data_IF_708325356684
#
_entry.id   IF_708325356684
#
_cell.length_a   1.000
_cell.length_b   1.000
_cell.length_c   1.000
_cell.angle_alpha   90.00
_cell.angle_beta   90.00
_cell.angle_gamma   90.00
#
_symmetry.space_group_name_H-M   'P 1'
#
loop_
_entity.id
_entity.type
_entity.pdbx_description
1 polymer ?
#
# COMPACT_ATOMS: atom_id res chain seq x y z
N UNK A 1 7.35 -17.44 -5.65
CA UNK A 1 6.21 -17.80 -7.09
C UNK A 1 5.11 -16.97 -7.17
N UNK A 2 4.74 -16.73 -7.93
CA UNK A 2 3.66 -15.47 -8.29
C UNK A 2 2.14 -16.40 -8.10
N UNK A 3 1.44 -16.51 -7.27
CA UNK A 3 0.26 -16.47 -6.98
C UNK A 3 -0.38 -15.94 -8.61
N UNK A 4 -1.25 -16.79 -9.54
CA UNK A 4 -2.04 -17.28 -10.61
C UNK A 4 -3.32 -17.42 -9.65
N UNK A 5 -4.81 -16.50 -10.27
CA UNK A 5 -5.47 -17.18 -9.65
C UNK A 5 -6.26 -18.09 -10.50
N UNK A 6 -7.36 -18.44 -10.73
CA UNK A 6 -8.18 -19.64 -11.15
C UNK A 6 -8.09 -18.85 -12.65
N UNK A 7 -8.27 -18.17 -12.99
CA UNK A 7 -8.99 -18.17 -14.25
C UNK A 7 -7.66 -17.37 -15.15
N UNK A 8 -6.58 -17.75 -14.92
CA UNK A 8 -5.12 -17.52 -15.88
C UNK A 8 -4.35 -15.60 -15.80
N UNK A 9 -5.20 -14.95 -15.01
CA UNK A 9 -4.68 -13.36 -14.44
C UNK A 9 -3.61 -13.34 -13.30
N UNK A 10 -2.61 -12.67 -13.72
CA UNK A 10 -1.66 -12.66 -12.57
C UNK A 10 -2.57 -11.54 -11.57
N UNK A 11 -2.68 -11.30 -10.25
CA UNK A 11 -3.43 -11.01 -9.42
C UNK A 11 -2.45 -9.39 -9.15
N UNK A 12 -3.16 -8.65 -10.21
CA UNK A 12 -2.87 -7.23 -9.61
C UNK A 12 -4.11 -6.77 -8.32
N UNK A 13 -4.44 -7.89 -7.87
CA UNK A 13 -5.08 -7.62 -6.48
C UNK A 13 -4.40 -8.35 -5.09
N UNK A 14 -2.90 -8.49 -5.22
CA UNK A 14 -2.81 -8.91 -3.98
C UNK A 14 -2.01 -7.84 -2.85
N UNK A 15 -2.05 -7.99 -1.70
CA UNK A 15 -1.92 -6.76 -0.73
C UNK A 15 -0.12 -6.26 -0.68
N UNK A 16 0.59 -6.56 -1.27
CA UNK A 16 1.76 -5.94 -1.70
C UNK A 16 1.70 -4.94 -2.68
N UNK A 17 0.48 -5.49 -3.79
CA UNK A 17 0.48 -4.17 -4.85
C UNK A 17 -0.40 -2.84 -3.92
N UNK A 18 -1.73 -3.25 -3.22
CA UNK A 18 -1.59 -2.13 -2.64
C UNK A 18 -1.16 -1.29 -1.60
N UNK A 19 -0.08 -1.93 -0.92
CA UNK A 19 1.04 -1.63 -0.54
C UNK A 19 1.70 -0.43 -0.68
N UNK A 20 2.45 -0.74 -1.95
CA UNK A 20 3.05 -0.37 -3.22
C UNK A 20 3.09 0.88 -4.02
N UNK A 21 1.21 0.25 -4.28
CA UNK A 21 0.52 1.67 -4.79
C UNK A 21 0.54 3.15 -3.32
N UNK A 22 -0.06 2.37 -2.03
CA UNK A 22 0.32 3.43 -1.38
C UNK A 22 1.51 3.95 -0.83
N UNK A 23 2.42 3.40 -0.85
CA UNK A 23 3.87 4.02 -0.77
C UNK A 23 3.92 5.21 -1.83
N UNK A 24 3.95 4.53 -3.50
CA UNK A 24 3.69 6.00 -4.61
C UNK A 24 2.83 7.02 -4.45
N UNK A 25 1.46 6.90 -3.72
CA UNK A 25 0.77 7.91 -3.13
C UNK A 25 1.38 8.74 -2.40
N UNK A 26 1.93 8.38 -1.32
CA UNK A 26 2.33 9.26 0.17
C UNK A 26 3.37 9.70 -0.46
N UNK A 27 4.77 9.42 -1.28
CA UNK A 27 5.39 10.01 -1.84
C UNK A 27 5.06 11.60 -2.85
N UNK A 28 4.19 11.36 -3.17
CA UNK A 28 3.01 12.09 -4.47
C UNK A 28 3.11 13.28 -3.38
N UNK A 29 2.02 12.82 -2.09
CA UNK A 29 1.23 14.15 -1.46
C UNK A 29 2.84 14.34 -1.00
N UNK A 30 3.74 14.07 0.06
CA UNK A 30 4.62 14.82 0.12
C UNK A 30 5.21 15.95 -0.61
N UNK A 31 5.30 15.44 -2.06
CA UNK A 31 5.79 16.28 -3.03
C UNK A 31 4.85 17.59 -3.33
N UNK A 32 3.65 17.67 -3.37
CA UNK A 32 2.86 18.33 -3.23
C UNK A 32 2.58 19.17 -1.98
N UNK A 33 2.81 18.56 -0.54
CA UNK A 33 3.19 19.08 0.56
C UNK A 33 4.34 20.37 0.44
N UNK A 34 5.51 20.05 -0.39
CA UNK A 34 6.53 20.38 -0.26
C UNK A 34 6.58 22.15 -1.68
N UNK A 35 5.55 21.66 -2.24
CA UNK A 35 5.24 22.68 -3.55
C UNK A 35 4.10 23.77 -2.20
N UNK A 36 3.46 23.19 -1.02
CA UNK A 36 2.74 23.94 -0.88
C UNK A 36 1.12 24.16 -1.16
N UNK A 37 1.09 22.88 -2.14
CA UNK A 37 -0.24 22.88 -2.75
C UNK A 37 -1.41 22.16 -1.48
N UNK A 38 -0.73 20.82 -0.64
CA UNK A 38 -1.81 20.75 0.64
C UNK A 38 -0.91 20.29 1.60
N UNK A 39 -1.48 20.44 2.97
CA UNK A 39 -0.47 20.20 4.42
C UNK A 39 -1.64 18.70 4.58
N UNK A 40 -0.12 17.97 4.81
CA UNK A 40 -0.72 16.34 5.49
C UNK A 40 -0.50 16.75 6.88
N UNK A 41 -1.69 16.59 7.45
CA UNK A 41 -1.72 16.30 8.73
C UNK A 41 -1.36 15.20 9.71
N UNK A 42 0.54 15.06 10.06
CA UNK A 42 1.04 14.01 10.81
C UNK A 42 0.23 13.42 12.02
N UNK A 43 -0.20 12.38 12.31
CA UNK A 43 -1.01 11.39 13.24
C UNK A 43 0.43 11.93 14.68
N UNK A 44 -0.78 12.97 15.68
CA UNK A 44 0.13 13.21 17.06
C UNK A 44 0.65 12.35 17.47
N UNK A 45 2.21 12.79 17.68
CA UNK A 45 3.12 11.84 18.45
C UNK A 45 2.62 11.02 19.39
N UNK A 46 1.47 11.36 20.29
CA UNK A 46 0.98 11.10 21.51
C UNK A 46 0.91 8.89 21.87
N UNK A 47 0.66 8.63 20.72
CA UNK A 47 1.40 6.85 20.13
C UNK A 47 2.21 6.91 20.09
N UNK A 48 3.45 7.10 21.33
CA UNK A 48 4.54 6.26 21.26
C UNK A 48 5.00 4.82 20.59
N UNK A 49 3.90 4.22 20.33
CA UNK A 49 3.76 2.64 19.85
C UNK A 49 3.76 2.43 18.34
N UNK A 50 2.80 3.33 17.73
CA UNK A 50 2.46 3.36 16.29
C UNK A 50 3.87 4.44 15.56
N UNK A 51 3.78 3.66 14.44
CA UNK A 51 4.93 4.77 13.88
C UNK A 51 4.09 5.26 12.68
N UNK A 52 3.75 6.82 12.85
CA UNK A 52 3.01 7.58 12.19
C UNK A 52 2.83 7.32 10.66
N UNK A 53 4.75 7.09 10.09
CA UNK A 53 4.59 6.37 8.08
C UNK A 53 3.67 5.17 8.28
N UNK A 54 3.81 4.25 8.93
CA UNK A 54 3.53 3.07 8.30
C UNK A 54 1.78 2.85 8.37
N UNK A 55 1.03 3.78 9.83
CA UNK A 55 -0.25 3.98 9.64
C UNK A 55 -0.72 4.60 8.63
N UNK A 56 -0.05 5.84 8.06
CA UNK A 56 -0.66 6.36 6.72
C UNK A 56 -0.35 5.49 5.67
N UNK A 57 0.63 4.68 5.68
CA UNK A 57 0.41 4.07 4.61
C UNK A 57 -0.74 3.07 4.27
N UNK A 58 -0.51 2.13 5.94
CA UNK A 58 -2.18 1.24 6.03
C UNK A 58 -3.15 1.92 5.32
N UNK A 59 -3.28 3.04 5.95
CA UNK A 59 -4.47 3.68 5.59
C UNK A 59 -4.62 3.86 4.03
N UNK A 60 -4.08 4.55 3.39
CA UNK A 60 -3.63 4.74 2.26
C UNK A 60 -3.90 3.37 1.30
N UNK A 61 -3.14 2.12 2.25
CA UNK A 61 -3.26 0.62 0.79
C UNK A 61 -4.90 0.64 1.12
N UNK A 62 -5.61 0.55 2.27
CA UNK A 62 -7.28 0.34 2.66
C UNK A 62 -8.15 0.92 1.94
N UNK A 63 -7.39 2.44 1.49
CA UNK A 63 -8.37 2.98 0.58
C UNK A 63 -8.12 2.88 -0.45
N UNK A 64 -7.04 2.68 -0.78
CA UNK A 64 -6.93 2.20 -2.34
C UNK A 64 -7.23 0.58 -2.83
N UNK A 65 -7.45 -0.02 -1.72
CA UNK A 65 -7.95 -1.46 -1.90
C UNK A 65 -9.54 -1.40 -2.09
N UNK A 66 -10.22 -0.64 -1.47
CA UNK A 66 -11.90 -0.42 -1.15
C UNK A 66 -12.01 0.64 -2.51
N UNK A 67 -11.06 1.42 -3.16
CA UNK A 67 -11.35 2.00 -4.44
C UNK A 67 -11.34 1.27 -5.67
N UNK A 68 -10.26 0.46 -5.18
CA UNK A 68 -9.76 0.02 -6.85
C UNK A 68 -11.04 -0.80 -7.88
N UNK A 69 -12.02 -0.96 -6.99
CA UNK A 69 -13.14 -1.73 -7.85
C UNK A 69 -13.01 -2.93 -8.25
N UNK A 70 -11.58 -3.54 -8.11
CA UNK A 70 -11.15 -5.29 -8.11
C UNK A 70 -11.53 -5.89 -7.37
N UNK A 71 -11.92 -7.13 -8.35
CA UNK A 71 -12.94 -8.56 -7.55
C UNK A 71 -11.84 -8.68 -6.33
N UNK A 72 -12.50 -8.96 -4.80
CA UNK A 72 -11.46 -9.30 -3.86
C UNK A 72 -10.38 -8.31 -3.24
N UNK A 73 -10.41 -7.14 -3.56
CA UNK A 73 -9.73 -6.23 -3.17
C UNK A 73 -10.03 -5.90 -1.82
N UNK A 74 -11.64 -6.14 -1.47
CA UNK A 74 -12.04 -6.01 0.23
C UNK A 74 -12.18 -6.91 1.17
N UNK A 75 -11.19 -8.39 0.53
CA UNK A 75 -10.52 -8.79 1.35
C UNK A 75 -8.97 -8.63 1.84
N UNK A 76 -8.19 -8.29 1.34
CA UNK A 76 -7.27 -7.08 0.85
C UNK A 76 -7.27 -6.28 1.69
N UNK A 77 -8.59 -5.04 1.63
CA UNK A 77 -8.54 -3.85 2.71
C UNK A 77 -8.88 -4.80 4.25
N UNK A 78 -9.90 -5.99 4.48
CA UNK A 78 -9.64 -6.61 5.73
C UNK A 78 -8.66 -7.15 6.44
N UNK A 79 -7.56 -7.82 5.64
CA UNK A 79 -6.73 -8.29 6.39
C UNK A 79 -5.64 -7.03 6.32
N UNK A 80 -5.54 -5.79 5.76
CA UNK A 80 -4.81 -4.94 6.31
C UNK A 80 -5.27 -4.12 7.39
N UNK A 81 -6.53 -4.34 7.47
CA UNK A 81 -7.09 -3.68 8.88
C UNK A 81 -6.80 -5.12 10.08
N UNK A 82 -7.03 -5.96 9.94
CA UNK A 82 -6.83 -6.86 11.07
C UNK A 82 -5.08 -7.39 11.30
N UNK A 83 -4.15 -7.10 10.41
CA UNK A 83 -3.03 -7.53 9.90
C UNK A 83 -2.40 -5.93 9.48
N UNK A 84 -2.16 -4.92 10.10
CA UNK A 84 -1.35 -3.75 9.54
C UNK A 84 -0.26 -3.99 9.51
N UNK A 85 0.25 -3.04 8.34
CA UNK A 85 1.84 -3.42 7.72
C UNK A 85 2.65 -3.22 9.02
N UNK A 86 3.49 -4.35 9.13
CA UNK A 86 4.76 -4.13 9.56
C UNK A 86 6.22 -3.74 9.31
N UNK A 87 6.94 -3.41 9.73
CA UNK A 87 8.41 -2.67 9.73
C UNK A 87 9.28 -3.68 8.49
N UNK A 88 8.91 -4.71 8.56
CA UNK A 88 9.71 -5.76 8.23
C UNK A 88 9.05 -6.63 6.62
N UNK A 89 7.54 -6.08 6.73
CA UNK A 89 6.66 -6.26 5.58
C UNK A 89 7.27 -5.50 4.41
N UNK A 90 7.41 -3.80 4.66
CA UNK A 90 8.05 -3.12 4.10
C UNK A 90 9.16 -2.93 3.54
N UNK A 91 10.31 -2.99 4.46
CA UNK A 91 11.73 -3.66 4.16
C UNK A 91 11.85 -4.85 2.97
N UNK A 92 10.97 -6.01 3.39
CA UNK A 92 11.01 -7.31 2.42
C UNK A 92 10.48 -6.19 1.07
N UNK A 93 9.79 -5.61 1.18
CA UNK A 93 8.91 -5.17 -0.17
C UNK A 93 9.84 -3.95 -1.32
N UNK A 94 10.48 -3.34 -0.58
CA UNK A 94 11.47 -2.96 -1.14
C UNK A 94 12.49 -3.13 -1.49
N UNK A 95 13.03 -4.20 -0.95
CA UNK A 95 14.40 -5.04 -1.49
C UNK A 95 14.18 -5.98 -2.71
N UNK A 96 12.81 -6.41 -2.97
CA UNK A 96 12.53 -7.11 -3.96
C UNK A 96 12.53 -6.11 -5.30
N UNK A 97 12.92 -6.77 -6.62
CA UNK A 97 12.85 -5.96 -7.58
C UNK A 97 10.76 -5.56 -7.96
N UNK A 98 10.73 -4.91 -8.39
CA UNK A 98 9.36 -4.17 -8.33
C UNK A 98 8.66 -5.34 -9.66
N UNK A 99 9.31 -5.63 -10.60
CA UNK A 99 9.10 -6.66 -11.74
C UNK A 99 7.98 -8.10 -10.59
N UNK A 100 8.50 -8.24 -9.35
CA UNK A 100 7.77 -9.87 -9.08
C UNK A 100 6.58 -9.53 -8.29
N UNK A 101 5.88 -7.85 -8.38
CA UNK A 101 5.11 -6.88 -7.57
C UNK A 101 4.15 -6.48 -8.91
N UNK A 102 4.90 -5.37 -9.41
CA UNK A 102 4.03 -5.13 -11.03
C UNK A 102 4.46 -6.09 -11.74
N UNK A 103 3.42 -6.43 -13.22
CA UNK A 103 3.21 -6.42 -14.53
C UNK A 103 3.19 -5.65 -15.16
N UNK A 104 4.35 -5.29 -16.05
CA UNK A 104 4.10 -4.49 -17.14
C UNK A 104 3.92 -5.58 -18.31
N UNK A 105 2.49 -5.49 -19.05
CA UNK A 105 2.24 -5.87 -20.49
C UNK A 105 2.70 -4.79 -21.00
N UNK A 106 4.46 -5.09 -22.27
CA UNK A 106 4.63 -4.73 -23.26
C UNK A 106 4.40 -5.23 -24.46
#
# INVERSE_FOLDING_TARGET
MKYTNRNGYHDNSCREYFILKAIFFYDSLLELEKEGLVSIIKPSETDKNTNPLLEAINNLAIKAALESGEAGSEYIADDLDVRPISPIELENLIDNPLKNYLLFDI
#
